data_IF_041758561452
#
_entry.id   IF_041758561452
#
_cell.length_a   1.000
_cell.length_b   1.000
_cell.length_c   1.000
_cell.angle_alpha   90.00
_cell.angle_beta   90.00
_cell.angle_gamma   90.00
#
_symmetry.space_group_name_H-M   'P 1'
#
loop_
_entity.id
_entity.type
_entity.pdbx_description
1 polymer ?
#
# COMPACT_ATOMS: atom_id res chain seq x y z
N UNK A 1 -23.57 58.94 2.72
CA UNK A 1 -22.79 58.80 2.14
C UNK A 1 -21.91 57.65 2.85
N UNK A 2 -21.92 56.54 2.35
CA UNK A 2 -20.54 55.51 2.14
C UNK A 2 -20.65 55.04 1.07
N UNK A 3 -19.62 55.53 0.28
CA UNK A 3 -19.36 54.32 -0.74
C UNK A 3 -18.71 53.10 -0.70
N UNK A 4 -19.32 51.89 -1.02
CA UNK A 4 -18.30 50.37 -0.89
C UNK A 4 -17.79 50.47 -1.81
N UNK A 5 -16.70 50.74 -1.39
CA UNK A 5 -15.31 49.92 -2.35
C UNK A 5 -15.45 48.22 -2.75
N UNK A 6 -16.42 47.67 -4.02
CA UNK A 6 -16.20 46.80 -4.39
C UNK A 6 -15.10 46.43 -5.06
N UNK A 7 -14.26 46.04 -4.17
CA UNK A 7 -12.89 45.56 -4.98
C UNK A 7 -12.86 44.66 -6.77
N UNK A 8 -12.62 45.27 -7.44
CA UNK A 8 -12.65 44.42 -8.62
C UNK A 8 -11.55 43.02 -8.44
N UNK A 9 -12.20 41.99 -8.79
CA UNK A 9 -11.11 40.89 -8.80
C UNK A 9 -9.51 41.07 -9.47
N UNK A 10 -8.55 41.35 -9.01
CA UNK A 10 -7.44 41.34 -9.49
C UNK A 10 -6.90 40.41 -10.85
N UNK A 11 -6.97 41.16 -11.92
CA UNK A 11 -6.68 40.52 -13.03
C UNK A 11 -5.71 39.56 -12.91
N UNK A 12 -5.70 38.46 -13.99
CA UNK A 12 -4.91 37.61 -14.13
C UNK A 12 -3.41 37.88 -14.26
N UNK A 13 -2.65 38.08 -13.33
CA UNK A 13 -1.13 38.77 -13.30
C UNK A 13 -0.27 38.32 -14.50
N UNK A 14 -0.36 36.61 -14.60
CA UNK A 14 0.47 35.92 -14.91
C UNK A 14 -0.13 34.84 -16.19
N UNK A 15 -1.05 35.69 -16.99
CA UNK A 15 -1.51 34.43 -18.10
C UNK A 15 -0.17 33.99 -18.98
N UNK A 16 -0.46 32.35 -19.48
CA UNK A 16 0.83 31.94 -20.23
C UNK A 16 0.20 31.23 -20.86
N UNK A 17 -0.01 31.16 -22.36
CA UNK A 17 -0.54 29.98 -23.44
C UNK A 17 0.31 28.76 -23.30
N UNK A 18 -1.11 28.03 -23.39
CA UNK A 18 -0.63 25.96 -23.51
C UNK A 18 0.50 25.88 -24.11
N UNK A 19 1.34 26.36 -25.55
CA UNK A 19 2.28 26.15 -26.15
C UNK A 19 4.22 26.77 -24.83
N UNK A 20 3.38 28.12 -24.64
CA UNK A 20 4.69 28.53 -23.57
C UNK A 20 4.23 27.70 -22.47
N UNK A 21 3.26 27.14 -21.82
CA UNK A 21 3.49 26.61 -20.98
C UNK A 21 3.79 25.29 -20.69
N UNK A 22 4.01 24.39 -21.76
CA UNK A 22 4.39 23.25 -22.38
C UNK A 22 6.02 23.59 -22.65
N UNK A 23 6.66 24.33 -23.12
CA UNK A 23 7.56 24.99 -23.14
C UNK A 23 8.61 25.33 -21.88
N UNK A 24 8.21 25.83 -20.72
CA UNK A 24 8.36 25.88 -19.46
C UNK A 24 8.60 24.68 -19.02
N UNK A 25 7.32 23.60 -18.76
CA UNK A 25 7.15 22.73 -18.20
C UNK A 25 7.63 21.59 -18.28
N UNK A 26 7.60 21.70 -19.99
CA UNK A 26 8.34 20.36 -20.15
C UNK A 26 6.99 19.10 -20.22
N UNK A 27 6.15 19.31 -19.78
CA UNK A 27 4.42 19.12 -20.18
C UNK A 27 4.23 19.04 -21.84
N UNK A 28 3.48 18.22 -21.95
CA UNK A 28 3.00 17.88 -23.64
C UNK A 28 2.18 18.28 -23.60
N UNK A 29 1.87 19.43 -24.84
CA UNK A 29 0.73 20.23 -24.90
C UNK A 29 -0.79 19.36 -25.09
N UNK A 30 -0.68 18.31 -25.47
CA UNK A 30 -1.95 17.45 -25.30
C UNK A 30 -2.12 16.87 -24.29
N UNK A 31 -1.02 16.75 -23.17
CA UNK A 31 -1.73 16.49 -21.88
C UNK A 31 -2.55 17.80 -21.39
N UNK A 32 -1.43 18.79 -21.29
CA UNK A 32 -2.38 20.57 -20.87
C UNK A 32 -3.83 20.63 -21.27
N UNK A 33 -4.13 20.53 -22.58
CA UNK A 33 -5.20 20.57 -23.39
C UNK A 33 -6.14 19.29 -22.83
N UNK A 34 -5.76 18.40 -22.46
CA UNK A 34 -6.57 17.05 -22.08
C UNK A 34 -6.73 17.27 -20.47
N UNK A 35 -6.45 18.11 -19.80
CA UNK A 35 -6.48 18.53 -18.30
C UNK A 35 -7.30 20.01 -18.69
N UNK A 36 -6.90 20.70 -19.31
CA UNK A 36 -8.09 21.86 -19.02
C UNK A 36 -9.62 21.44 -19.81
N UNK A 37 -9.54 20.55 -20.72
CA UNK A 37 -10.79 20.13 -21.42
C UNK A 37 -11.53 19.44 -20.19
N UNK A 38 -10.78 18.42 -19.20
CA UNK A 38 -11.67 17.95 -18.56
C UNK A 38 -11.47 18.61 -16.93
N UNK A 39 -11.40 19.97 -16.95
CA UNK A 39 -10.96 21.03 -15.68
C UNK A 39 -12.00 20.68 -14.69
N UNK A 40 -13.17 20.29 -15.14
CA UNK A 40 -14.85 20.18 -14.94
C UNK A 40 -14.41 18.95 -13.66
N UNK A 41 -13.74 18.26 -14.14
CA UNK A 41 -13.34 16.98 -13.14
C UNK A 41 -12.21 16.98 -12.15
N UNK A 42 -11.22 17.49 -13.05
CA UNK A 42 -10.28 17.45 -12.56
C UNK A 42 -9.17 18.81 -11.19
N UNK A 43 -10.26 20.06 -11.28
CA UNK A 43 -10.48 21.09 -10.91
C UNK A 43 -9.13 22.25 -11.27
N UNK A 44 -9.07 21.58 -12.83
CA UNK A 44 -7.98 22.43 -13.30
C UNK A 44 -7.97 23.80 -13.49
N UNK A 45 -7.21 25.05 -13.03
CA UNK A 45 -7.89 26.19 -13.21
C UNK A 45 -8.41 26.63 -14.41
N UNK A 46 -9.47 27.30 -14.33
CA UNK A 46 -9.69 28.64 -15.88
C UNK A 46 -9.11 29.08 -16.00
N UNK A 47 -9.04 29.67 -17.74
CA UNK A 47 -8.53 30.42 -18.33
C UNK A 47 -9.21 31.55 -19.20
N UNK A 48 -8.38 32.38 -19.69
CA UNK A 48 -9.19 33.63 -20.84
C UNK A 48 -8.95 32.97 -21.80
N UNK A 49 -9.41 33.04 -23.29
CA UNK A 49 -9.49 32.84 -24.35
C UNK A 49 -9.03 34.43 -24.76
N UNK A 50 -7.58 34.70 -25.37
CA UNK A 50 -7.36 35.74 -25.77
C UNK A 50 -6.37 34.96 -27.62
N UNK A 51 -7.24 36.22 -28.44
CA UNK A 51 -6.86 35.89 -29.63
C UNK A 51 -6.87 34.85 -30.42
N UNK A 52 -7.97 33.77 -29.91
CA UNK A 52 -8.46 32.26 -30.48
C UNK A 52 -7.20 31.48 -29.39
N UNK A 53 -6.47 31.69 -28.39
CA UNK A 53 -5.64 30.85 -27.79
C UNK A 53 -5.92 31.26 -26.37
N UNK A 54 -6.39 29.90 -25.57
CA UNK A 54 -6.22 29.67 -24.13
C UNK A 54 -5.44 29.88 -23.59
N UNK A 55 -5.74 30.45 -22.33
CA UNK A 55 -4.31 31.30 -21.33
C UNK A 55 -4.92 30.62 -20.18
N UNK A 56 -3.80 30.57 -19.07
CA UNK A 56 -4.15 30.29 -17.66
C UNK A 56 -2.95 30.79 -16.99
N UNK A 57 -3.67 31.38 -15.65
CA UNK A 57 -2.68 32.20 -14.72
C UNK A 57 -1.73 30.79 -14.50
N UNK A 58 -0.02 30.93 -14.74
CA UNK A 58 0.40 30.35 -14.33
C UNK A 58 1.17 29.91 -12.75
N UNK A 59 0.58 31.03 -11.95
CA UNK A 59 0.76 30.52 -10.56
C UNK A 59 -0.40 29.64 -10.02
N UNK A 60 -2.05 30.13 -10.70
CA UNK A 60 -2.87 29.37 -10.11
C UNK A 60 -2.55 27.47 -10.87
N UNK A 61 -1.97 27.45 -11.90
CA UNK A 61 -1.91 25.92 -12.62
C UNK A 61 -0.37 25.58 -11.53
N UNK A 62 0.45 26.09 -11.20
CA UNK A 62 1.55 25.48 -10.78
C UNK A 62 1.05 25.00 -9.11
N UNK A 63 0.21 25.87 -8.74
CA UNK A 63 -0.70 25.38 -7.65
C UNK A 63 -1.53 24.10 -7.47
N UNK A 64 -2.41 24.03 -8.86
CA UNK A 64 -3.04 22.93 -9.33
C UNK A 64 -2.65 21.88 -9.57
N UNK A 65 -1.21 22.01 -10.53
CA UNK A 65 -0.15 21.26 -10.62
C UNK A 65 0.46 20.30 -9.61
N UNK A 66 0.92 20.95 -8.59
CA UNK A 66 1.64 20.11 -7.28
C UNK A 66 0.47 19.93 -6.38
N UNK A 67 -0.89 20.11 -6.71
CA UNK A 67 -1.95 19.17 -5.84
C UNK A 67 -2.31 17.77 -6.81
N UNK A 68 -1.96 17.82 -8.02
CA UNK A 68 -2.44 17.37 -8.85
C UNK A 68 -1.82 15.85 -9.12
N UNK A 69 -2.71 14.91 -9.15
CA UNK A 69 -1.83 13.21 -8.48
C UNK A 69 -0.82 13.74 -7.41
N UNK A 70 -1.24 14.61 -6.04
CA UNK A 70 -0.55 14.37 -4.97
C UNK A 70 -0.82 13.09 -4.21
N UNK A 71 0.20 12.28 -3.52
CA UNK A 71 -0.23 10.86 -3.30
C UNK A 71 -1.43 11.34 -1.60
N UNK A 72 -1.78 12.32 -1.15
CA UNK A 72 -2.50 12.96 -0.65
C UNK A 72 -3.47 14.08 -0.98
N UNK A 73 -4.45 13.84 -0.57
CA UNK A 73 -5.45 15.23 -0.91
C UNK A 73 -6.47 15.34 0.32
N UNK A 74 -6.59 16.65 0.49
CA UNK A 74 -7.69 16.57 1.21
C UNK A 74 -9.59 17.05 0.62
N UNK A 75 -10.17 16.16 0.64
CA UNK A 75 -11.74 16.01 0.26
C UNK A 75 -12.59 15.67 1.50
N UNK A 76 -13.44 16.62 1.09
CA UNK A 76 -14.62 16.82 2.01
C UNK A 76 -14.04 16.93 3.37
N UNK A 77 -13.13 17.32 3.78
CA UNK A 77 -12.56 17.08 5.32
C UNK A 77 -11.47 16.40 5.60
N UNK A 78 -11.59 15.19 4.73
CA UNK A 78 -11.02 14.04 4.67
C UNK A 78 -9.46 13.76 4.12
N UNK A 79 -8.36 13.15 4.72
CA UNK A 79 -7.87 13.00 3.91
C UNK A 79 -7.97 11.57 3.04
N UNK A 80 -7.40 11.58 1.90
CA UNK A 80 -7.58 10.41 1.13
C UNK A 80 -5.54 10.63 0.91
N UNK A 81 -5.60 8.98 0.75
CA UNK A 81 -4.18 8.69 0.54
C UNK A 81 -4.17 7.73 -0.96
N UNK A 82 -3.12 7.72 -2.17
CA UNK A 82 -2.78 6.47 -2.96
C UNK A 82 -2.02 5.54 -2.26
N UNK A 83 -2.64 4.06 -3.09
CA UNK A 83 -2.13 2.73 -2.80
C UNK A 83 -0.48 2.78 -3.03
N UNK A 84 0.10 3.77 -3.40
CA UNK A 84 1.19 4.16 -3.04
C UNK A 84 1.97 4.84 -1.27
N UNK A 85 1.15 5.82 -1.25
CA UNK A 85 1.44 6.51 -0.26
C UNK A 85 0.81 5.32 1.07
N UNK A 86 -0.05 4.60 0.82
CA UNK A 86 -0.92 3.57 1.99
C UNK A 86 0.42 2.64 1.62
N UNK A 87 1.42 1.75 0.85
CA UNK A 87 2.11 0.87 1.02
C UNK A 87 3.41 1.77 1.80
N UNK A 88 3.87 2.50 1.26
CA UNK A 88 4.72 3.88 2.20
C UNK A 88 4.43 3.83 3.28
N UNK A 89 3.26 4.09 3.75
CA UNK A 89 3.09 4.18 5.53
C UNK A 89 2.90 2.72 6.48
N UNK A 90 2.75 1.62 5.63
CA UNK A 90 2.69 0.49 6.65
C UNK A 90 3.50 -0.45 6.24
N UNK A 91 4.64 -0.45 5.15
CA UNK A 91 5.58 -0.66 4.63
C UNK A 91 5.41 -2.16 4.00
N UNK A 92 3.72 -2.48 3.34
CA UNK A 92 3.32 -3.51 3.13
C UNK A 92 3.18 -3.23 1.21
N UNK A 93 3.60 -4.26 0.38
CA UNK A 93 3.40 -4.11 -1.18
C UNK A 93 2.63 -3.67 -1.61
N UNK A 94 2.38 -2.69 -2.55
CA UNK A 94 1.54 -2.22 -3.44
C UNK A 94 0.45 -3.77 -3.85
N UNK A 95 1.04 -4.51 -4.37
CA UNK A 95 0.56 -5.56 -4.78
C UNK A 95 -0.23 -6.39 -3.79
N UNK A 96 -0.04 -6.31 -2.31
CA UNK A 96 -1.03 -7.07 -1.16
C UNK A 96 -2.05 -6.22 -1.34
N UNK A 97 -1.59 -4.67 -1.18
CA UNK A 97 -2.67 -3.72 -1.03
C UNK A 97 -4.07 -3.80 -2.23
N UNK A 98 -3.27 -4.33 -2.97
CA UNK A 98 -4.41 -4.33 -4.28
C UNK A 98 -5.03 -5.59 -4.53
N UNK A 99 -4.45 -7.20 -3.58
CA UNK A 99 -5.21 -8.09 -3.12
C UNK A 99 -6.08 -7.74 -2.54
N UNK A 100 -5.79 -7.06 -1.37
CA UNK A 100 -6.58 -6.77 -0.26
C UNK A 100 -7.87 -5.94 -0.57
N UNK A 101 -7.75 -5.14 -1.70
CA UNK A 101 -8.66 -3.97 -1.94
C UNK A 101 -9.76 -4.79 -3.34
N UNK A 102 -9.12 -6.04 -4.02
CA UNK A 102 -9.94 -6.97 -4.51
C UNK A 102 -10.62 -7.53 -3.57
N UNK A 103 -10.33 -7.88 -2.52
CA UNK A 103 -11.23 -8.96 -1.77
C UNK A 103 -12.16 -8.27 -0.79
N UNK A 104 -12.02 -6.75 -0.86
CA UNK A 104 -12.43 -6.16 0.20
C UNK A 104 -14.81 -6.27 0.09
N UNK A 105 -15.12 -6.89 -0.21
CA UNK A 105 -16.01 -7.55 0.13
C UNK A 105 -16.31 -8.07 0.93
N UNK A 106 -15.14 -8.97 1.00
CA UNK A 106 -15.11 -10.05 2.38
C UNK A 106 -14.02 -9.77 3.69
N UNK A 107 -12.87 -8.95 3.76
CA UNK A 107 -12.38 -8.87 4.36
C UNK A 107 -12.54 -7.24 4.46
N UNK A 108 -13.99 -6.28 4.25
CA UNK A 108 -13.76 -5.20 5.11
C UNK A 108 -12.83 -4.06 4.67
N UNK A 109 -12.42 -4.49 3.81
CA UNK A 109 -11.52 -3.03 3.50
C UNK A 109 -12.21 -1.71 2.93
N UNK A 110 -11.79 -0.80 3.65
CA UNK A 110 -12.44 0.58 2.87
C UNK A 110 -12.77 0.57 1.33
N UNK A 111 -13.74 1.48 1.11
CA UNK A 111 -14.18 1.61 -0.23
C UNK A 111 -13.11 3.23 -0.74
N UNK A 112 -12.68 2.61 -2.27
CA UNK A 112 -11.62 3.80 -3.14
C UNK A 112 -12.30 4.19 -3.66
N UNK A 113 -12.11 5.81 -4.27
CA UNK A 113 -12.57 6.45 -5.36
C UNK A 113 -11.66 6.35 -6.59
N UNK A 114 -12.04 6.48 -8.03
CA UNK A 114 -10.69 6.56 -8.68
C UNK A 114 -10.98 8.30 -9.06
N UNK A 115 -9.69 8.93 -9.37
CA UNK A 115 -9.56 10.37 -9.72
C UNK A 115 -7.86 10.01 -9.90
N UNK A 116 -8.38 10.72 -11.43
CA UNK A 116 -6.72 10.89 -12.50
C UNK A 116 -6.12 9.94 -12.32
N UNK A 117 -6.74 8.84 -12.69
CA UNK A 117 -6.16 7.64 -12.99
C UNK A 117 -5.85 6.65 -11.78
N UNK A 118 -5.56 7.55 -10.74
CA UNK A 118 -5.38 6.42 -9.58
C UNK A 118 -6.38 6.19 -8.43
N UNK A 119 -6.28 5.44 -7.40
CA UNK A 119 -7.09 5.05 -6.79
C UNK A 119 -7.02 5.68 -5.44
N UNK A 120 -7.61 6.57 -4.37
CA UNK A 120 -7.59 6.85 -3.43
C UNK A 120 -8.21 6.14 -2.35
N UNK A 121 -8.05 6.04 -1.04
CA UNK A 121 -8.82 5.71 -0.28
C UNK A 121 -8.88 6.79 1.06
N UNK A 122 -9.68 6.92 1.66
CA UNK A 122 -9.79 7.58 3.22
C UNK A 122 -8.56 7.05 4.04
N UNK A 123 -7.76 8.26 4.22
CA UNK A 123 -6.43 7.19 5.09
C UNK A 123 -6.79 7.16 6.44
N UNK A 124 -7.88 7.73 7.00
CA UNK A 124 -8.06 7.48 8.89
C UNK A 124 -8.76 6.26 8.66
N UNK A 125 -10.20 5.62 7.49
CA UNK A 125 -10.72 4.36 7.78
C UNK A 125 -10.16 3.43 7.09
N UNK A 126 -9.00 4.12 6.65
CA UNK A 126 -7.76 2.50 5.95
C UNK A 126 -6.86 2.32 7.13
N UNK A 127 -5.99 2.93 7.63
CA UNK A 127 -5.36 2.77 8.88
C UNK A 127 -6.41 2.31 10.56
N UNK A 128 -7.64 2.51 10.51
CA UNK A 128 -8.33 1.98 11.41
C UNK A 128 -8.45 0.31 11.02
N UNK A 129 -8.78 0.36 9.89
CA UNK A 129 -9.25 -1.04 9.41
C UNK A 129 -7.46 -1.77 9.46
N UNK A 130 -6.38 -1.66 8.83
CA UNK A 130 -5.29 -2.10 8.91
C UNK A 130 -4.68 -2.67 10.16
N UNK A 131 -5.06 -1.83 10.99
CA UNK A 131 -4.79 -1.97 12.45
C UNK A 131 -5.54 -3.18 12.84
N UNK A 132 -6.71 -3.31 12.49
CA UNK A 132 -7.67 -4.38 12.86
C UNK A 132 -7.28 -5.22 12.13
N UNK A 133 -6.55 -5.25 10.64
CA UNK A 133 -6.83 -6.93 9.95
C UNK A 133 -5.44 -7.43 9.68
N UNK A 134 -4.58 -6.77 10.77
CA UNK A 134 -3.06 -6.98 10.90
C UNK A 134 -3.70 -8.01 12.25
N UNK A 135 -4.40 -7.36 13.47
CA UNK A 135 -4.75 -8.29 14.66
C UNK A 135 -4.99 -9.16 14.14
N UNK A 136 -6.08 -9.59 13.17
CA UNK A 136 -6.37 -10.42 12.87
C UNK A 136 -6.18 -11.90 12.31
N UNK A 137 -5.01 -11.26 11.44
CA UNK A 137 -4.22 -12.05 10.41
C UNK A 137 -3.05 -12.67 11.29
N UNK A 138 -3.12 -11.62 12.54
CA UNK A 138 -1.86 -12.32 13.97
C UNK A 138 -2.12 -13.22 14.61
N UNK A 139 -3.83 -13.22 14.72
CA UNK A 139 -4.75 -14.01 15.57
C UNK A 139 -5.26 -15.17 15.19
N UNK A 140 -5.24 -15.29 13.70
CA UNK A 140 -4.95 -16.18 12.53
C UNK A 140 -3.49 -17.56 12.68
N UNK A 141 -2.56 -16.99 13.05
CA UNK A 141 -1.87 -17.64 13.49
C UNK A 141 -1.95 -18.87 14.30
N UNK A 142 -1.11 -19.84 14.13
CA UNK A 142 -0.78 -20.90 15.27
C UNK A 142 -0.16 -20.56 16.09
N UNK A 143 -0.79 -20.92 17.38
CA UNK A 143 0.22 -20.25 18.83
C UNK A 143 1.54 -20.95 18.74
N UNK A 144 2.88 -19.75 19.40
CA UNK A 144 4.11 -20.27 19.33
C UNK A 144 4.08 -20.66 20.48
N UNK A 145 4.88 -21.89 20.78
CA UNK A 145 5.78 -21.58 22.49
C UNK A 145 6.68 -21.11 22.27
N UNK A 146 6.94 -20.24 23.27
CA UNK A 146 8.00 -19.54 23.81
C UNK A 146 8.30 -20.16 25.08
N UNK A 147 8.31 -21.60 25.91
CA UNK A 147 9.01 -21.44 26.76
C UNK A 147 10.06 -22.50 25.88
N UNK A 148 11.57 -22.62 27.30
CA UNK A 148 12.65 -23.28 26.47
C UNK A 148 13.92 -22.31 26.30
N UNK A 149 15.08 -23.20 25.89
CA UNK A 149 16.23 -22.33 26.34
C UNK A 149 16.06 -21.50 24.67
N UNK A 150 16.45 -20.52 24.60
CA UNK A 150 16.85 -19.66 23.53
C UNK A 150 17.67 -20.20 22.39
N UNK A 151 19.21 -20.69 22.87
CA UNK A 151 20.44 -21.04 22.53
C UNK A 151 20.25 -22.10 21.73
N UNK A 152 19.10 -23.52 22.13
CA UNK A 152 18.62 -24.46 22.08
C UNK A 152 18.71 -24.75 20.50
N UNK A 153 19.26 -25.47 19.62
CA UNK A 153 19.30 -26.06 18.31
C UNK A 153 17.89 -27.48 18.03
N UNK A 154 16.72 -26.75 17.51
CA UNK A 154 15.75 -27.28 17.07
C UNK A 154 15.84 -28.10 16.14
N UNK A 155 15.74 -29.40 15.87
CA UNK A 155 15.17 -30.61 14.41
C UNK A 155 13.85 -29.59 14.18
N UNK A 156 13.82 -30.47 13.02
CA UNK A 156 12.68 -29.28 12.23
C UNK A 156 10.94 -30.38 12.84
N UNK A 157 11.04 -31.14 13.92
CA UNK A 157 10.14 -32.02 14.54
C UNK A 157 9.79 -31.14 15.84
N UNK A 158 10.71 -30.57 16.15
CA UNK A 158 10.78 -29.33 17.40
C UNK A 158 10.17 -28.16 17.05
N UNK A 159 10.60 -28.13 16.07
CA UNK A 159 10.03 -26.40 15.45
C UNK A 159 9.19 -26.71 15.05
N UNK A 160 8.72 -27.37 14.22
CA UNK A 160 7.29 -28.08 13.99
C UNK A 160 6.23 -27.63 15.40
N UNK A 161 6.27 -27.83 16.38
CA UNK A 161 5.90 -27.84 17.38
C UNK A 161 5.96 -26.77 18.11
N UNK A 162 6.92 -25.79 18.11
CA UNK A 162 7.28 -24.23 18.56
C UNK A 162 6.45 -23.41 17.46
N UNK A 163 6.05 -23.95 16.45
CA UNK A 163 5.35 -22.69 15.53
C UNK A 163 4.11 -23.60 15.48
N UNK A 164 3.75 -24.33 16.22
CA UNK A 164 2.13 -24.92 15.81
C UNK A 164 1.57 -25.62 14.75
N UNK A 165 2.65 -25.96 13.87
CA UNK A 165 2.30 -26.47 12.59
C UNK A 165 2.24 -28.40 12.71
N UNK A 166 1.31 -28.69 11.69
CA UNK A 166 0.78 -30.01 12.14
C UNK A 166 2.20 -30.66 12.20
N UNK A 167 3.54 -30.71 11.12
CA UNK A 167 4.47 -31.70 11.69
C UNK A 167 5.85 -31.30 10.62
N UNK A 168 6.70 -31.81 10.79
CA UNK A 168 8.02 -31.75 10.54
C UNK A 168 7.75 -31.54 8.85
N UNK A 169 6.95 -32.32 8.29
CA UNK A 169 6.70 -32.54 6.39
C UNK A 169 6.61 -30.77 6.39
N UNK A 170 5.75 -29.80 6.89
CA UNK A 170 5.30 -28.95 6.46
C UNK A 170 6.53 -27.90 6.80
N UNK A 171 7.41 -27.92 7.77
CA UNK A 171 9.05 -26.85 8.22
C UNK A 171 9.35 -27.26 6.69
N UNK A 172 10.13 -28.90 6.41
CA UNK A 172 10.59 -28.83 4.95
C UNK A 172 9.85 -28.88 4.01
N UNK A 173 8.76 -28.57 3.84
CA UNK A 173 8.29 -28.23 2.58
C UNK A 173 8.63 -26.64 2.86
N UNK A 174 8.50 -25.87 3.36
CA UNK A 174 8.76 -24.45 3.29
C UNK A 174 10.16 -24.13 3.30
N UNK A 175 11.26 -25.35 3.84
CA UNK A 175 12.84 -25.36 3.33
C UNK A 175 12.77 -25.46 2.04
N UNK A 176 12.34 -26.67 1.39
CA UNK A 176 12.49 -26.96 0.09
C UNK A 176 11.78 -25.77 -0.93
N UNK A 177 11.06 -24.68 -0.47
CA UNK A 177 10.55 -23.60 -1.67
C UNK A 177 11.49 -22.74 -1.36
N UNK A 178 12.64 -22.27 -0.33
CA UNK A 178 12.99 -21.41 -0.12
C UNK A 178 12.57 -20.19 0.87
N UNK A 179 11.30 -20.65 1.26
CA UNK A 179 10.31 -20.00 2.11
C UNK A 179 10.40 -19.95 3.98
N UNK A 180 11.30 -20.20 3.96
CA UNK A 180 12.08 -20.84 5.48
C UNK A 180 13.58 -19.89 5.78
N UNK A 181 13.87 -19.79 7.06
CA UNK A 181 14.67 -19.25 7.64
C UNK A 181 15.77 -20.25 7.19
N UNK A 182 17.30 -19.80 6.75
CA UNK A 182 18.45 -21.02 6.79
C UNK A 182 18.77 -21.14 8.17
N UNK A 183 19.24 -23.03 8.19
CA UNK A 183 18.96 -23.26 9.03
C UNK A 183 20.54 -22.99 9.77
N UNK A 184 20.79 -23.13 11.51
CA UNK A 184 22.17 -22.63 11.64
C UNK A 184 23.19 -24.06 11.72
N UNK A 185 22.90 -25.24 11.70
CA UNK A 185 23.47 -26.30 11.48
C UNK A 185 22.60 -27.71 10.88
N UNK A 186 23.65 -28.07 9.79
CA UNK A 186 23.19 -29.05 8.63
C UNK A 186 24.37 -30.19 9.17
N UNK A 187 23.41 -31.23 9.51
CA UNK A 187 24.47 -32.61 9.59
C UNK A 187 24.03 -33.69 8.62
N UNK A 188 24.93 -34.13 7.87
CA UNK A 188 24.53 -35.37 6.72
C UNK A 188 24.08 -36.68 8.21
N UNK A 189 23.50 -37.29 7.79
CA UNK A 189 23.34 -38.76 7.88
C UNK A 189 24.27 -39.56 7.38
N UNK A 190 24.10 -40.88 7.76
CA UNK A 190 24.87 -41.86 7.05
C UNK A 190 24.29 -42.49 5.38
N UNK A 191 23.24 -42.28 5.68
CA UNK A 191 22.11 -42.69 4.34
C UNK A 191 21.80 -41.13 3.29
N UNK A 192 23.14 -40.21 3.42
CA UNK A 192 22.83 -39.26 2.74
C UNK A 192 21.92 -38.03 2.96
N UNK A 193 20.81 -38.39 4.06
CA UNK A 193 19.88 -37.41 4.51
C UNK A 193 20.35 -35.94 5.34
N UNK A 194 20.05 -34.59 4.92
CA UNK A 194 20.79 -33.65 5.39
C UNK A 194 19.24 -33.61 6.69
N UNK A 195 20.03 -33.46 8.07
CA UNK A 195 18.81 -32.91 9.17
C UNK A 195 19.49 -31.47 9.07
N UNK A 196 18.80 -30.49 9.79
CA UNK A 196 18.77 -29.08 9.58
C UNK A 196 18.42 -28.96 10.54
N UNK A 197 18.76 -27.86 11.90
CA UNK A 197 18.57 -27.47 13.07
C UNK A 197 18.53 -26.06 12.71
N UNK A 198 18.09 -25.66 14.12
CA UNK A 198 17.66 -24.32 14.21
C UNK A 198 17.61 -23.44 15.49
N UNK A 199 18.66 -22.53 15.79
CA UNK A 199 18.22 -21.90 17.19
C UNK A 199 16.91 -21.34 17.71
N UNK A 200 16.03 -21.87 18.65
CA UNK A 200 14.89 -21.61 18.84
C UNK A 200 14.72 -20.10 19.03
N UNK A 201 15.56 -19.05 19.15
CA UNK A 201 15.60 -17.78 19.60
C UNK A 201 15.19 -17.22 17.86
N UNK A 202 15.85 -17.93 16.69
CA UNK A 202 15.48 -17.37 15.55
C UNK A 202 14.07 -18.01 14.77
N UNK A 203 13.96 -19.10 15.37
CA UNK A 203 12.63 -19.50 14.94
C UNK A 203 11.43 -18.75 15.76
N UNK A 204 11.64 -18.16 17.17
CA UNK A 204 10.76 -17.19 17.60
C UNK A 204 10.55 -15.53 16.96
N UNK A 205 11.69 -15.32 16.52
CA UNK A 205 12.22 -14.33 15.00
C UNK A 205 11.26 -14.67 14.34
N UNK A 206 11.33 -15.57 13.39
CA UNK A 206 10.50 -15.84 12.25
C UNK A 206 9.09 -16.22 12.59
N UNK A 207 8.98 -16.50 13.81
CA UNK A 207 7.53 -16.51 13.64
C UNK A 207 6.74 -14.94 14.20
N UNK A 208 7.55 -13.99 14.72
CA UNK A 208 6.78 -12.74 14.78
C UNK A 208 7.04 -11.70 13.25
N UNK A 209 7.61 -12.40 12.37
CA UNK A 209 7.57 -11.80 11.32
C UNK A 209 6.62 -12.72 10.12
N UNK A 210 6.38 -13.62 10.34
CA UNK A 210 5.68 -14.86 9.43
C UNK A 210 4.10 -14.35 9.20
N UNK A 211 3.78 -13.60 7.83
CA UNK A 211 2.18 -13.35 7.45
C UNK A 211 1.31 -14.15 7.32
N UNK A 212 1.73 -15.40 7.47
CA UNK A 212 0.91 -16.50 6.55
C UNK A 212 -0.64 -16.82 7.56
N UNK A 213 -1.24 -16.26 7.26
CA UNK A 213 -2.73 -17.33 7.93
C UNK A 213 -2.65 -18.68 7.44
N UNK A 214 -3.56 -19.34 8.82
CA UNK A 214 -4.22 -20.72 8.23
C UNK A 214 -4.59 -20.77 6.90
N UNK A 215 -4.43 -21.35 6.01
CA UNK A 215 -4.69 -22.59 5.11
C UNK A 215 -4.32 -23.57 5.10
N UNK A 216 -4.46 -24.24 6.39
CA UNK A 216 -4.72 -26.00 6.11
C UNK A 216 -5.48 -25.97 5.31
N UNK A 217 -5.66 -26.98 4.38
CA UNK A 217 -6.30 -28.21 3.83
C UNK A 217 -6.97 -28.60 4.83
N UNK A 218 -8.48 -28.87 4.76
CA UNK A 218 -8.79 -30.16 5.34
C UNK A 218 -9.59 -29.85 6.77
N UNK A 219 -10.98 -29.47 6.87
CA UNK A 219 -12.04 -30.09 7.41
C UNK A 219 -13.15 -29.76 6.85
N UNK A 220 -13.39 -29.84 5.42
CA UNK A 220 -14.95 -30.11 5.15
C UNK A 220 -15.10 -31.73 5.33
N UNK A 221 -15.40 -31.80 6.40
CA UNK A 221 -16.36 -33.38 6.35
C UNK A 221 -17.48 -32.99 7.22
N UNK A 222 -18.76 -33.59 6.54
CA UNK A 222 -19.92 -33.97 7.37
C UNK A 222 -20.63 -33.01 7.80
N UNK A 223 -21.58 -32.64 7.42
CA UNK A 223 -23.05 -33.07 7.26
C UNK A 223 -24.08 -32.45 6.22
#
# INVERSE_FOLDING_TARGET
>A
MRSDEHGTPDAPRHLTSRSELAARTGEREHTLYKWWRDRQRNGHPEGLEIDGQWHVDEIEWRRWRAAYGADRREVDGRTLATVTELARLSGEPEATLNRWYAGRQVNGHPPGIRRDGRRYVDLERWQAWYREHKKQLKGGLTPVDRTGDPDELLSSAQVAHVLGLAGSATVNSYVGRGQFIEPDQVEETPAGRKRRFWRRRRIWEYAENRSWSRKGKGSEEAR
#
